data_IF_135866633122
#
_entry.id   IF_135866633122
#
_cell.length_a   1.000
_cell.length_b   1.000
_cell.length_c   1.000
_cell.angle_alpha   90.00
_cell.angle_beta   90.00
_cell.angle_gamma   90.00
#
_symmetry.space_group_name_H-M   'P 1'
#
loop_
_entity.id
_entity.type
_entity.pdbx_description
1 polymer ?
#
# COMPACT_ATOMS: atom_id res chain seq x y z
N UNK A 1 -17.11 17.47 3.08
CA UNK A 1 -16.80 16.95 3.83
C UNK A 1 -15.53 16.36 3.61
N UNK A 2 -14.54 15.90 3.98
CA UNK A 2 -13.28 15.55 3.39
C UNK A 2 -13.39 14.28 2.79
N UNK A 3 -13.11 14.27 1.36
CA UNK A 3 -13.18 13.10 0.53
C UNK A 3 -11.34 12.32 0.86
N UNK A 4 -10.96 11.15 1.87
CA UNK A 4 -9.65 10.96 1.54
C UNK A 4 -10.36 9.14 1.93
N UNK A 5 -9.54 8.51 0.32
CA UNK A 5 -9.91 7.18 1.19
C UNK A 5 -8.80 6.23 0.21
N UNK A 6 -7.68 7.12 0.54
CA UNK A 6 -6.31 6.54 0.01
C UNK A 6 -6.46 6.10 -2.16
N UNK A 7 -5.19 6.28 -2.02
CA UNK A 7 -4.53 5.78 -3.49
C UNK A 7 -3.42 4.59 -3.18
N UNK A 8 -4.30 3.46 -4.04
CA UNK A 8 -3.36 2.14 -4.02
C UNK A 8 -2.42 2.21 -4.74
N UNK A 9 -1.12 2.24 -4.80
CA UNK A 9 -0.23 1.77 -5.68
C UNK A 9 0.26 0.38 -5.92
N UNK A 10 0.07 -0.57 -6.52
CA UNK A 10 -0.12 -1.31 -6.64
C UNK A 10 1.05 -1.73 -7.19
N UNK A 11 1.95 -2.94 -6.57
CA UNK A 11 3.37 -3.43 -7.31
C UNK A 11 2.79 -4.83 -7.34
N UNK A 12 2.61 -4.97 -8.89
CA UNK A 12 2.37 -6.46 -9.03
C UNK A 12 2.77 -6.87 -11.06
N UNK A 13 3.45 -7.91 -10.65
CA UNK A 13 3.79 -7.96 -11.87
C UNK A 13 2.98 -8.45 -12.84
N UNK A 14 1.89 -9.82 -12.37
CA UNK A 14 1.18 -10.55 -12.76
C UNK A 14 -0.55 -9.80 -12.57
N UNK A 15 -0.62 -9.30 -14.24
CA UNK A 15 -1.87 -8.16 -14.18
C UNK A 15 -3.14 -8.77 -13.76
N UNK A 16 -3.45 -9.90 -13.91
CA UNK A 16 -4.82 -10.29 -13.62
C UNK A 16 -4.78 -10.59 -12.15
N UNK A 17 -3.41 -10.75 -11.11
CA UNK A 17 -3.50 -10.34 -9.64
C UNK A 17 -3.96 -8.90 -9.79
N UNK A 18 -2.92 -8.13 -9.76
CA UNK A 18 -3.32 -6.86 -10.05
C UNK A 18 -4.64 -5.74 -10.13
N UNK A 19 -5.31 -6.72 -11.21
CA UNK A 19 -6.67 -6.11 -11.59
C UNK A 19 -7.73 -6.90 -10.48
N UNK A 20 -7.89 -8.13 -9.68
CA UNK A 20 -8.16 -8.36 -8.92
C UNK A 20 -8.45 -7.98 -7.83
N UNK A 21 -7.07 -7.57 -7.17
CA UNK A 21 -7.09 -6.56 -5.94
C UNK A 21 -7.48 -5.24 -6.25
N UNK A 22 -7.51 -4.68 -7.64
CA UNK A 22 -8.01 -3.19 -7.86
C UNK A 22 -9.42 -2.95 -7.53
N UNK A 23 -10.25 -3.88 -7.96
CA UNK A 23 -11.27 -4.54 -7.58
C UNK A 23 -12.06 -4.58 -6.26
N UNK A 24 -11.29 -5.74 -5.75
CA UNK A 24 -11.38 -5.85 -4.40
C UNK A 24 -11.52 -4.44 -3.36
N UNK A 25 -10.28 -3.70 -3.81
CA UNK A 25 -9.47 -2.38 -3.16
C UNK A 25 -11.06 -1.49 -3.16
N UNK A 26 -11.46 -1.44 -4.54
CA UNK A 26 -12.72 -0.57 -4.92
C UNK A 26 -14.33 -1.16 -4.61
N UNK A 27 -14.26 -2.39 -4.04
CA UNK A 27 -15.28 -2.95 -3.38
C UNK A 27 -14.87 -2.54 -1.77
N UNK A 28 -13.88 -2.95 -1.34
CA UNK A 28 -13.69 -2.27 0.16
C UNK A 28 -13.67 -0.76 0.42
N UNK A 29 -13.06 0.22 0.03
CA UNK A 29 -13.02 1.53 -0.31
C UNK A 29 -13.88 2.15 -1.18
N UNK A 30 -14.83 2.69 -1.26
CA UNK A 30 -15.71 3.23 -2.45
C UNK A 30 -15.23 4.73 -2.51
N UNK A 31 -14.97 4.94 -3.65
CA UNK A 31 -13.95 6.38 -4.00
C UNK A 31 -12.34 6.20 -3.95
N UNK A 32 -11.92 5.38 -3.62
CA UNK A 32 -10.41 5.44 -3.91
C UNK A 32 -10.01 5.00 -5.46
N UNK A 33 -8.72 5.30 -5.17
CA UNK A 33 -7.84 5.79 -6.31
C UNK A 33 -6.90 4.57 -6.89
N UNK A 34 -6.80 3.05 -7.75
CA UNK A 34 -5.79 2.71 -7.78
C UNK A 34 -4.47 2.81 -9.23
N UNK A 35 -3.46 2.90 -8.58
CA UNK A 35 -2.00 2.67 -9.54
C UNK A 35 -1.66 1.55 -9.72
N UNK A 36 -1.30 1.31 -10.54
CA UNK A 36 -0.51 -0.20 -10.87
C UNK A 36 0.67 0.04 -11.63
N UNK A 37 1.53 -0.98 -10.93
CA UNK A 37 3.02 -0.82 -11.51
C UNK A 37 3.56 -2.26 -11.75
N UNK A 38 4.19 -1.98 -12.32
CA UNK A 38 4.89 -4.30 -13.00
C UNK A 38 6.22 -4.02 -12.19
N UNK A 39 6.56 -3.00 -11.43
CA UNK A 39 8.13 -3.23 -10.69
C UNK A 39 8.24 -2.23 -9.38
N UNK A 40 8.95 -1.76 -8.46
CA UNK A 40 9.39 -0.98 -7.69
C UNK A 40 9.79 0.28 -8.09
N UNK A 41 10.92 0.31 -9.57
CA UNK A 41 11.28 0.81 -10.10
C UNK A 41 10.64 1.85 -11.22
N UNK A 42 9.18 1.07 -11.56
CA UNK A 42 8.05 1.86 -12.75
C UNK A 42 6.99 2.92 -11.67
N UNK A 43 7.14 2.36 -9.97
CA UNK A 43 6.82 3.27 -9.46
C UNK A 43 7.42 4.46 -8.95
N UNK A 44 8.94 4.56 -8.62
CA UNK A 44 9.85 5.45 -8.15
C UNK A 44 10.10 6.18 -9.49
N UNK A 45 9.94 6.04 -10.72
CA UNK A 45 10.00 6.72 -12.03
C UNK A 45 8.75 7.90 -11.89
N UNK A 46 7.86 7.32 -11.35
CA UNK A 46 6.49 8.71 -10.87
C UNK A 46 6.41 9.33 -9.60
N UNK A 47 7.03 8.86 -8.53
CA UNK A 47 7.14 8.62 -7.06
C UNK A 47 6.88 10.56 -6.65
N UNK A 48 7.96 11.16 -7.90
CA UNK A 48 8.23 12.89 -7.33
C UNK A 48 6.44 13.74 -7.82
N UNK A 49 5.74 12.76 -8.31
CA UNK A 49 4.22 13.76 -8.86
C UNK A 49 3.40 13.16 -7.64
N UNK A 50 3.21 12.24 -7.07
CA UNK A 50 2.29 11.26 -5.96
C UNK A 50 1.67 12.08 -4.85
N UNK A 51 2.98 13.01 -4.64
CA UNK A 51 2.67 13.87 -3.16
C UNK A 51 1.58 14.56 -3.61
N UNK A 52 1.39 15.11 -4.47
CA UNK A 52 0.22 16.07 -5.09
C UNK A 52 -1.24 15.12 -5.32
N UNK A 53 -1.27 14.08 -5.31
CA UNK A 53 -2.50 13.18 -5.24
C UNK A 53 -3.51 13.66 -3.85
N UNK A 54 -5.05 14.11 -4.54
CA UNK A 54 -6.11 14.04 -3.59
C UNK A 54 -6.53 13.31 -2.49
N UNK A 55 -5.61 12.13 -2.57
CA UNK A 55 -5.86 10.85 -1.73
C UNK A 55 -4.42 10.18 -0.96
N UNK A 56 -4.34 10.00 0.04
CA UNK A 56 -3.10 9.14 1.05
C UNK A 56 -2.92 7.94 -0.06
N UNK A 57 -1.40 8.14 -0.49
CA UNK A 57 -0.57 6.54 -1.11
C UNK A 57 -0.74 6.08 -0.13
N UNK A 58 -0.87 4.87 -0.86
CA UNK A 58 -0.80 3.40 0.60
C UNK A 58 -0.20 2.29 -0.57
N UNK A 59 0.66 2.16 -1.07
CA UNK A 59 1.90 1.07 -1.08
C UNK A 59 1.26 -0.43 -0.84
N UNK A 60 0.87 -1.26 -2.25
CA UNK A 60 0.74 -2.57 -1.99
C UNK A 60 1.95 -3.54 -2.54
N UNK A 61 2.69 -4.14 -2.32
CA UNK A 61 3.80 -5.09 -2.79
C UNK A 61 3.74 -6.15 -2.59
N UNK A 62 4.48 -7.36 -3.28
CA UNK A 62 4.78 -8.84 -3.20
C UNK A 62 6.46 -8.85 -2.85
N UNK A 63 7.08 -7.82 -3.01
CA UNK A 63 8.46 -7.65 -2.88
C UNK A 63 8.90 -8.26 -1.72
N UNK A 64 10.34 -8.57 -1.84
CA UNK A 64 10.64 -8.91 -0.32
C UNK A 64 11.22 -8.13 0.56
N UNK A 65 11.30 -7.92 1.64
CA UNK A 65 12.21 -6.72 2.73
C UNK A 65 13.07 -7.07 2.14
N UNK A 66 13.92 -7.51 1.89
CA UNK A 66 15.77 -7.02 1.27
C UNK A 66 15.26 -6.54 -0.42
N UNK A 67 14.15 -6.69 -1.29
CA UNK A 67 14.62 -5.93 -1.96
C UNK A 67 13.77 -4.34 -1.95
N UNK A 68 12.99 -4.47 -0.85
CA UNK A 68 12.39 -2.83 -0.74
C UNK A 68 13.25 -1.84 -0.02
N UNK A 69 14.27 -2.90 0.74
CA UNK A 69 15.35 -1.83 1.24
C UNK A 69 16.34 -1.69 0.08
N UNK A 70 16.78 -2.36 -0.65
CA UNK A 70 17.62 -2.15 -1.71
C UNK A 70 17.28 -1.34 -2.81
N UNK A 71 15.88 -1.01 -2.66
CA UNK A 71 15.46 -0.05 -3.96
C UNK A 71 15.29 1.00 -3.47
N UNK A 72 15.18 1.22 -2.15
CA UNK A 72 15.03 2.14 -1.25
C UNK A 72 13.21 2.76 -1.12
N UNK A 73 12.68 2.24 -1.78
CA UNK A 73 11.10 2.24 -1.40
C UNK A 73 10.80 2.31 0.13
N UNK A 74 11.26 1.63 1.01
CA UNK A 74 10.91 1.64 2.46
C UNK A 74 10.90 3.34 3.07
N UNK A 75 12.49 3.50 2.69
CA UNK A 75 12.62 5.37 3.05
C UNK A 75 12.00 5.73 2.25
N UNK A 76 11.13 5.82 0.65
CA UNK A 76 10.51 6.94 0.18
C UNK A 76 8.98 6.67 1.10
N UNK A 77 8.31 5.70 0.98
CA UNK A 77 7.07 5.41 2.41
C UNK A 77 7.20 6.25 3.41
N UNK A 78 8.35 6.07 4.22
CA UNK A 78 8.89 6.55 5.42
C UNK A 78 8.60 8.07 6.02
N UNK A 79 9.44 8.57 4.52
CA UNK A 79 9.60 9.84 4.38
C UNK A 79 8.21 10.80 4.52
N UNK A 80 7.52 9.72 3.24
CA UNK A 80 5.89 10.42 2.74
C UNK A 80 4.98 10.43 3.83
N UNK A 81 5.12 9.31 4.88
CA UNK A 81 4.42 8.81 5.49
C UNK A 81 3.31 7.92 5.15
N UNK A 82 3.76 7.31 4.10
CA UNK A 82 2.73 6.49 3.27
C UNK A 82 2.25 4.97 3.76
N UNK A 83 1.44 4.44 3.89
CA UNK A 83 1.12 3.17 4.62
C UNK A 83 1.41 2.17 3.66
N UNK A 84 2.66 1.26 4.42
CA UNK A 84 3.31 -0.02 3.16
C UNK A 84 2.44 -1.56 3.45
N UNK A 85 1.55 -1.91 2.34
CA UNK A 85 1.19 -3.48 2.90
C UNK A 85 1.67 -4.27 2.16
N UNK A 86 2.43 -5.41 2.89
CA UNK A 86 3.41 -6.52 2.27
C UNK A 86 2.48 -7.59 1.72
N UNK A 87 2.57 -8.24 0.89
CA UNK A 87 1.43 -9.71 0.25
C UNK A 87 2.90 -10.38 1.27
N UNK A 88 2.17 -11.78 2.02
CA UNK A 88 2.58 -12.34 2.22
C UNK A 88 3.04 -13.39 1.52
N UNK A 89 4.60 -13.71 1.24
CA UNK A 89 5.23 -15.27 0.53
C UNK A 89 6.70 -15.36 1.01
N UNK A 90 7.16 -14.35 1.00
CA UNK A 90 8.53 -14.32 1.11
C UNK A 90 9.45 -13.93 2.30
N UNK A 91 8.55 -13.37 3.03
CA UNK A 91 8.99 -12.65 4.33
C UNK A 91 8.30 -13.04 5.63
N UNK A 92 8.19 -13.35 6.67
CA UNK A 92 7.23 -13.80 7.85
C UNK A 92 6.79 -12.64 8.08
N UNK A 93 5.33 -12.49 9.22
CA UNK A 93 4.56 -11.66 9.14
C UNK A 93 5.51 -10.84 10.19
N UNK A 94 5.87 -11.33 11.27
CA UNK A 94 6.93 -10.80 12.29
C UNK A 94 7.78 -9.77 11.76
N UNK A 95 8.70 -10.28 10.81
CA UNK A 95 9.87 -9.22 10.02
C UNK A 95 8.78 -8.12 9.63
N UNK A 96 7.59 -8.23 8.72
CA UNK A 96 7.02 -6.94 8.31
C UNK A 96 6.53 -6.09 9.08
N UNK A 97 5.80 -6.86 10.70
CA UNK A 97 5.48 -6.08 11.52
C UNK A 97 6.59 -4.96 12.43
N UNK A 98 7.59 -5.78 12.53
CA UNK A 98 8.56 -5.37 13.03
C UNK A 98 9.08 -3.40 12.45
N UNK A 99 8.82 -3.48 10.73
CA UNK A 99 8.82 -2.41 9.99
C UNK A 99 7.79 -1.45 10.77
N UNK A 100 6.79 -1.40 11.06
CA UNK A 100 5.53 -0.81 11.01
C UNK A 100 4.35 -1.04 10.33
N UNK A 101 4.72 -2.11 9.46
CA UNK A 101 4.30 -2.21 7.78
C UNK A 101 2.94 -3.26 8.26
N UNK A 102 2.12 -3.19 7.35
CA UNK A 102 0.39 -4.17 7.18
C UNK A 102 1.04 -4.96 6.35
N UNK A 103 0.27 -6.39 6.94
CA UNK A 103 0.63 -7.55 5.95
C UNK A 103 -0.97 -8.14 5.09
N UNK A 104 -0.73 -8.67 3.83
CA UNK A 104 -1.76 -8.96 3.49
C UNK A 104 -1.93 -10.74 3.14
N UNK A 105 -2.76 -11.85 2.92
CA UNK A 105 -2.04 -12.56 3.08
C UNK A 105 -2.09 -13.15 1.40
N UNK A 106 -1.40 -14.37 0.83
CA UNK A 106 -1.27 -14.99 -0.07
C UNK A 106 -1.61 -16.12 -0.50
N UNK A 107 -2.77 -16.62 -1.34
CA UNK A 107 -3.61 -15.96 -1.99
C UNK A 107 -4.44 -14.91 -0.89
N UNK A 108 -4.87 -13.89 -1.64
CA UNK A 108 -5.96 -12.48 -0.84
C UNK A 108 -7.08 -13.71 -0.72
N UNK A 109 -7.98 -12.91 -0.36
CA UNK A 109 -10.00 -12.76 -0.45
C UNK A 109 -10.35 -11.15 0.28
N UNK A 110 -11.67 -11.08 -0.80
CA UNK A 110 -12.39 -9.75 -0.80
C UNK A 110 -12.55 -9.70 0.64
N UNK A 111 -12.42 -10.36 1.87
CA UNK A 111 -12.56 -10.09 3.35
C UNK A 111 -11.55 -9.59 4.00
N UNK A 112 -9.85 -10.15 3.23
CA UNK A 112 -8.93 -9.31 3.75
C UNK A 112 -8.29 -8.52 3.04
N UNK A 113 -8.66 -7.57 2.12
CA UNK A 113 -8.50 -6.44 1.42
C UNK A 113 -9.99 -5.78 2.47
N UNK A 114 -11.63 -5.96 2.44
CA UNK A 114 -12.02 -5.09 3.61
C UNK A 114 -11.18 -4.82 4.68
N UNK A 115 -10.77 -5.74 5.71
CA UNK A 115 -9.85 -5.81 6.56
C UNK A 115 -8.92 -5.06 7.21
N UNK A 116 -7.71 -5.13 5.61
CA UNK A 116 -6.65 -3.83 5.29
C UNK A 116 -6.77 -2.92 5.15
N UNK A 117 -8.35 -2.39 4.93
CA UNK A 117 -8.84 -1.29 4.33
C UNK A 117 -9.71 -0.71 5.99
N UNK A 118 -10.18 -1.39 6.54
CA UNK A 118 -10.49 -0.76 7.87
C UNK A 118 -9.43 -0.68 9.22
N UNK A 119 -8.06 -1.09 8.94
CA UNK A 119 -6.56 -1.01 9.83
C UNK A 119 -6.11 0.17 9.28
N UNK A 120 -6.03 0.19 7.96
CA UNK A 120 -5.67 1.63 7.71
C UNK A 120 -6.12 2.95 7.90
N UNK A 121 -7.97 2.80 8.19
CA UNK A 121 -8.82 4.03 8.44
C UNK A 121 -8.57 4.00 9.73
N UNK A 122 -8.25 3.10 10.74
CA UNK A 122 -8.01 2.97 11.90
C UNK A 122 -6.65 4.27 12.23
N UNK A 123 -5.66 4.09 11.41
CA UNK A 123 -4.06 4.71 11.87
C UNK A 123 -4.35 6.18 11.14
N UNK A 124 -5.09 6.75 10.79
CA UNK A 124 -5.11 8.10 9.91
C UNK A 124 -5.72 9.41 10.99
N UNK A 125 -6.07 8.61 11.91
CA UNK A 125 -6.38 10.17 13.26
C UNK A 125 -4.61 10.40 13.64
N UNK A 126 -4.16 8.58 14.03
CA UNK A 126 -2.94 9.01 14.48
C UNK A 126 -1.76 9.44 13.83
N UNK A 127 -1.68 9.39 12.29
CA UNK A 127 -0.60 10.38 11.53
C UNK A 127 -1.40 11.71 11.77
N UNK A 128 -2.68 12.14 11.45
CA UNK A 128 -3.43 13.70 11.64
C UNK A 128 -2.43 14.28 12.81
N UNK A 129 -2.55 13.72 13.86
CA UNK A 129 -2.25 14.06 15.35
C UNK A 129 -0.07 14.17 15.55
N UNK A 130 0.42 13.23 14.76
CA UNK A 130 1.57 13.79 14.22
C UNK A 130 2.15 14.75 13.84
N UNK A 131 1.25 15.88 12.93
CA UNK A 131 1.50 16.65 12.19
C UNK A 131 0.95 18.34 12.95
N UNK A 132 0.42 18.22 13.85
CA UNK A 132 -0.30 19.54 15.01
C UNK A 132 1.27 19.46 16.12
#
# INVERSE_FOLDING_TARGET
MAHTPFCFLIIERDSFIAQDMAEGLAEASPDCLSRRYASIEALLDTAETLPSLPALPVIITKQSLSDIDATGLGALAERHDWPVVVRLDLDPPEAVAARGWLTLPSPFTRPDLMQMVEELLAELPRQALRRA
#
